data_IF_798982280678
#
_entry.id   IF_798982280678
#
_cell.length_a   1.000
_cell.length_b   1.000
_cell.length_c   1.000
_cell.angle_alpha   90.00
_cell.angle_beta   90.00
_cell.angle_gamma   90.00
#
_symmetry.space_group_name_H-M   'P 1'
#
loop_
_entity.id
_entity.type
_entity.pdbx_description
1 polymer ?
#
# COMPACT_ATOMS: atom_id res chain seq x y z
N UNK A 1 -27.37 -2.55 -25.09
CA UNK A 1 -26.28 -1.82 -23.60
C UNK A 1 -26.10 -0.16 -24.15
N UNK A 2 -26.57 0.65 -23.56
CA UNK A 2 -25.87 1.97 -23.79
C UNK A 2 -25.50 2.99 -23.27
N UNK A 3 -24.59 3.13 -22.68
CA UNK A 3 -23.24 3.50 -21.87
C UNK A 3 -23.29 5.22 -23.11
N UNK A 4 -23.81 6.43 -22.16
CA UNK A 4 -23.42 7.34 -22.41
C UNK A 4 -22.45 8.23 -22.30
N UNK A 5 -21.58 8.87 -22.56
CA UNK A 5 -20.10 9.60 -22.23
C UNK A 5 -21.00 10.73 -21.74
N UNK A 6 -20.88 11.25 -20.44
CA UNK A 6 -21.15 13.39 -20.95
C UNK A 6 -19.74 13.96 -20.41
N UNK A 7 -19.34 13.21 -19.64
CA UNK A 7 -17.65 14.03 -20.08
C UNK A 7 -16.92 12.77 -19.95
N UNK A 8 -15.76 12.97 -20.51
CA UNK A 8 -14.69 12.13 -21.16
C UNK A 8 -13.60 12.08 -20.61
N UNK A 9 -12.21 12.26 -20.39
CA UNK A 9 -11.07 12.10 -19.63
C UNK A 9 -10.50 12.23 -21.47
N UNK A 10 -8.94 12.51 -21.60
CA UNK A 10 -8.55 12.17 -22.96
C UNK A 10 -7.96 10.79 -22.62
N UNK A 11 -7.65 9.88 -23.48
CA UNK A 11 -6.79 8.93 -23.18
C UNK A 11 -5.20 9.11 -22.57
N UNK A 12 -4.97 10.06 -22.78
CA UNK A 12 -3.66 10.65 -22.67
C UNK A 12 -3.32 10.80 -21.29
N UNK A 13 -4.88 10.78 -20.33
CA UNK A 13 -4.03 10.48 -18.74
C UNK A 13 -3.97 9.56 -18.04
N UNK A 14 -4.29 8.35 -18.59
CA UNK A 14 -3.07 7.23 -18.44
C UNK A 14 -1.61 6.98 -18.12
N UNK A 15 -1.32 8.41 -17.17
CA UNK A 15 0.19 8.46 -17.14
C UNK A 15 1.56 7.22 -17.07
N UNK A 16 2.06 7.60 -18.63
CA UNK A 16 3.52 6.66 -18.63
C UNK A 16 3.95 7.15 -17.12
N UNK A 17 4.65 6.33 -16.63
CA UNK A 17 5.94 6.76 -15.65
C UNK A 17 7.23 7.62 -16.49
N UNK A 18 7.35 9.00 -16.23
CA UNK A 18 8.21 9.57 -16.97
C UNK A 18 9.76 9.70 -17.11
N UNK A 19 9.53 9.34 -17.82
CA UNK A 19 11.64 8.53 -18.29
C UNK A 19 12.66 10.05 -17.50
N UNK A 20 12.13 11.12 -17.22
CA UNK A 20 12.68 12.08 -16.65
C UNK A 20 13.28 11.70 -15.14
N UNK A 21 11.96 11.40 -14.91
CA UNK A 21 11.90 10.94 -13.44
C UNK A 21 12.29 9.90 -13.18
N UNK A 22 12.46 8.79 -13.88
CA UNK A 22 13.25 7.53 -13.93
C UNK A 22 14.68 7.54 -13.86
N UNK A 23 15.20 8.48 -14.49
CA UNK A 23 17.01 8.86 -14.90
C UNK A 23 17.07 9.55 -13.59
N UNK A 24 16.33 10.59 -13.04
CA UNK A 24 16.66 11.36 -11.95
C UNK A 24 16.78 10.10 -10.60
N UNK A 25 15.48 9.44 -10.19
CA UNK A 25 15.74 8.83 -9.26
C UNK A 25 16.88 7.61 -9.11
N UNK A 26 17.08 7.14 -10.64
CA UNK A 26 18.26 6.19 -10.69
C UNK A 26 19.63 6.75 -10.43
N UNK A 27 19.74 8.45 -10.65
CA UNK A 27 20.78 8.92 -10.56
C UNK A 27 21.19 8.87 -8.87
N UNK A 28 20.05 9.45 -7.93
CA UNK A 28 19.64 9.24 -6.96
C UNK A 28 20.64 8.24 -5.69
N UNK A 29 19.87 7.37 -5.94
CA UNK A 29 19.78 5.42 -5.76
C UNK A 29 21.56 5.13 -6.00
N UNK A 30 22.00 5.05 -7.41
CA UNK A 30 22.97 4.84 -7.48
C UNK A 30 24.52 5.70 -6.72
N UNK A 31 23.98 6.95 -6.30
CA UNK A 31 25.04 8.20 -5.75
C UNK A 31 24.52 7.39 -4.25
N UNK A 32 23.49 7.16 -3.52
CA UNK A 32 23.43 6.79 -2.04
C UNK A 32 23.90 5.61 -1.69
N UNK A 33 23.88 4.69 -3.01
CA UNK A 33 25.01 3.34 -2.81
C UNK A 33 26.05 3.63 -2.93
N UNK A 34 26.58 4.37 -3.89
CA UNK A 34 28.34 4.73 -3.46
C UNK A 34 28.76 5.30 -1.98
N UNK A 35 28.09 6.22 -1.94
CA UNK A 35 28.61 7.56 -0.82
C UNK A 35 28.11 7.72 0.48
N UNK A 36 26.79 6.71 0.40
CA UNK A 36 26.05 6.65 1.68
C UNK A 36 25.02 8.19 2.36
N UNK A 37 25.79 8.75 4.01
CA UNK A 37 25.50 9.25 4.34
C UNK A 37 25.55 10.96 3.50
N UNK A 38 26.76 11.05 3.12
CA UNK A 38 26.80 12.30 2.41
C UNK A 38 26.25 12.37 1.50
N UNK A 39 25.22 11.47 0.42
CA UNK A 39 24.73 11.59 -0.70
C UNK A 39 23.57 11.85 0.23
N UNK A 40 22.91 11.57 1.28
CA UNK A 40 21.90 11.96 1.66
C UNK A 40 21.71 13.22 1.95
N UNK A 41 22.75 13.72 2.42
CA UNK A 41 23.00 15.03 2.98
C UNK A 41 23.32 16.12 1.75
N UNK A 42 23.47 15.91 0.78
CA UNK A 42 23.47 16.49 -0.18
C UNK A 42 22.54 16.46 -0.86
N UNK A 43 21.73 15.76 -1.47
CA UNK A 43 20.65 15.44 -1.78
C UNK A 43 19.55 16.25 -1.03
N UNK A 44 19.11 16.29 0.54
CA UNK A 44 18.31 16.87 1.17
C UNK A 44 18.96 18.73 1.28
N UNK A 45 19.83 18.36 1.18
CA UNK A 45 20.46 20.29 1.27
C UNK A 45 19.53 20.86 -0.40
N UNK A 46 19.92 19.82 -1.27
CA UNK A 46 19.06 20.44 -3.01
C UNK A 46 17.82 20.22 -2.65
N UNK A 47 17.23 18.85 -2.14
CA UNK A 47 15.80 18.80 -2.50
C UNK A 47 14.77 19.78 -1.50
N UNK A 48 15.40 19.82 -0.48
CA UNK A 48 14.41 20.26 0.75
C UNK A 48 15.03 21.07 1.65
N UNK A 49 15.98 21.82 1.46
CA UNK A 49 16.81 23.20 1.92
C UNK A 49 17.02 22.71 3.21
N UNK A 50 17.24 21.27 3.85
CA UNK A 50 17.26 20.93 4.89
C UNK A 50 18.87 20.01 5.25
N UNK A 51 19.71 20.64 6.44
CA UNK A 51 20.65 20.16 6.58
C UNK A 51 20.94 20.11 8.35
N UNK A 52 20.07 19.28 8.91
CA UNK A 52 20.59 19.65 10.41
C UNK A 52 21.84 18.72 11.14
N UNK A 53 21.99 18.86 11.67
CA UNK A 53 23.43 18.05 12.56
C UNK A 53 23.46 16.31 12.29
N UNK A 54 21.80 16.10 13.03
CA UNK A 54 21.00 14.93 12.70
C UNK A 54 20.10 14.84 12.43
N UNK A 55 19.51 13.96 10.91
CA UNK A 55 17.99 14.27 10.73
C UNK A 55 17.00 13.17 11.75
N UNK A 56 17.42 12.65 12.62
CA UNK A 56 16.91 11.85 13.67
C UNK A 56 16.79 12.21 14.98
N UNK A 57 15.40 12.12 15.37
CA UNK A 57 14.78 13.41 16.23
C UNK A 57 15.45 12.45 17.56
N UNK A 58 15.72 12.91 18.49
CA UNK A 58 15.54 12.65 19.94
C UNK A 58 15.02 12.67 20.59
N UNK A 59 14.99 11.74 21.56
CA UNK A 59 13.40 11.45 22.49
C UNK A 59 12.69 12.96 22.88
N UNK A 60 14.02 13.74 23.63
CA UNK A 60 13.64 15.05 24.36
C UNK A 60 12.80 16.10 23.25
N UNK A 61 13.51 16.14 22.02
CA UNK A 61 13.00 17.11 20.83
C UNK A 61 11.43 16.55 20.56
N UNK A 62 11.25 15.08 20.39
CA UNK A 62 9.93 14.53 19.83
C UNK A 62 9.41 15.09 21.15
N UNK A 63 9.19 14.45 22.13
CA UNK A 63 8.77 15.45 23.63
C UNK A 63 8.08 16.87 23.86
N UNK A 64 9.55 17.26 23.49
CA UNK A 64 9.13 18.93 23.43
C UNK A 64 7.94 19.14 21.97
N UNK A 65 8.19 18.56 20.75
CA UNK A 65 7.11 19.08 19.62
C UNK A 65 5.85 18.77 20.02
N UNK A 66 5.53 17.12 20.76
CA UNK A 66 4.35 16.73 21.33
C UNK A 66 3.98 17.93 22.19
N UNK A 67 4.60 17.84 23.15
CA UNK A 67 3.89 18.92 24.31
C UNK A 67 3.26 20.15 23.62
N UNK A 68 3.90 20.73 22.92
CA UNK A 68 3.59 22.28 22.23
C UNK A 68 2.15 22.13 21.54
N UNK A 69 1.79 21.14 20.61
CA UNK A 69 0.44 20.84 20.37
C UNK A 69 -0.90 20.49 21.16
N UNK A 70 -2.05 21.41 20.91
CA UNK A 70 -2.99 21.34 21.66
C UNK A 70 -3.51 20.19 21.65
N UNK A 71 -3.59 19.66 23.13
CA UNK A 71 -4.43 18.90 23.78
C UNK A 71 -5.48 18.10 22.44
N UNK A 72 -6.28 18.85 22.00
CA UNK A 72 -7.45 18.77 21.43
C UNK A 72 -6.66 17.61 19.89
N UNK A 73 -5.41 18.30 19.48
CA UNK A 73 -5.01 17.41 18.26
C UNK A 73 -4.25 16.44 18.43
N UNK A 74 -3.96 15.92 20.03
CA UNK A 74 -3.57 14.97 20.29
C UNK A 74 -3.89 13.80 20.39
N UNK A 75 -5.32 13.98 21.41
CA UNK A 75 -6.74 13.10 21.49
C UNK A 75 -6.78 13.17 19.81
N UNK A 76 -7.29 13.52 19.09
CA UNK A 76 -7.90 13.16 17.81
C UNK A 76 -7.07 11.79 16.92
N UNK A 77 -5.51 12.73 17.26
CA UNK A 77 -4.16 11.58 16.55
C UNK A 77 -4.82 10.25 17.67
N UNK A 78 -4.42 10.16 18.74
CA UNK A 78 -5.15 8.88 19.29
C UNK A 78 -6.38 8.10 18.88
N UNK A 79 -7.24 8.86 19.05
CA UNK A 79 -8.71 8.70 18.86
C UNK A 79 -8.99 7.84 17.11
N UNK A 80 -8.04 8.38 16.05
CA UNK A 80 -7.94 7.79 15.32
C UNK A 80 -6.80 7.10 14.93
N UNK A 81 -5.78 6.33 15.84
CA UNK A 81 -4.96 5.60 15.86
C UNK A 81 -5.91 4.16 16.49
N UNK A 82 -6.97 4.73 17.28
CA UNK A 82 -7.35 3.58 18.13
C UNK A 82 -8.50 2.94 17.20
N UNK A 83 -8.89 3.38 16.05
CA UNK A 83 -9.72 3.22 15.38
C UNK A 83 -8.88 2.16 14.09
N UNK A 84 -8.00 2.88 13.50
CA UNK A 84 -7.09 1.90 12.81
C UNK A 84 -6.56 0.40 13.39
N UNK A 85 -6.14 0.92 14.71
CA UNK A 85 -5.70 -0.24 15.51
C UNK A 85 -6.67 -1.45 15.04
N UNK A 86 -8.37 -1.36 15.93
CA UNK A 86 -9.21 -2.05 16.30
C UNK A 86 -9.37 -2.46 14.92
N UNK A 87 -9.44 -2.37 13.72
CA UNK A 87 -9.68 -2.70 12.12
C UNK A 87 -8.54 -3.33 12.01
N UNK A 88 -6.86 -2.68 12.49
CA UNK A 88 -5.77 -3.66 11.86
C UNK A 88 -5.71 -5.02 12.94
N UNK A 89 -6.19 -4.99 14.14
CA UNK A 89 -6.05 -6.13 14.97
C UNK A 89 -7.07 -7.44 14.51
N UNK A 90 -8.28 -6.89 14.14
CA UNK A 90 -9.06 -7.59 13.02
C UNK A 90 -8.59 -8.39 11.53
N UNK A 91 -7.52 -7.94 11.06
CA UNK A 91 -7.05 -8.47 10.25
C UNK A 91 -5.84 -9.21 10.94
N UNK A 92 -5.22 -8.93 11.30
CA UNK A 92 -3.84 -9.73 12.23
C UNK A 92 -4.38 -11.45 12.77
N UNK A 93 -5.91 -10.72 13.17
CA UNK A 93 -6.66 -12.64 13.88
C UNK A 93 -6.62 -13.71 13.16
N UNK A 94 -7.25 -13.01 11.25
CA UNK A 94 -7.25 -13.31 10.24
C UNK A 94 -6.83 -14.75 9.65
N UNK A 95 -5.66 -13.70 10.38
CA UNK A 95 -3.96 -14.94 9.55
C UNK A 95 -3.52 -15.84 10.99
N UNK A 96 -4.20 -17.04 10.44
CA UNK A 96 -4.07 -18.11 11.29
C UNK A 96 -2.56 -18.94 10.89
N UNK A 97 -1.60 -19.18 11.67
CA UNK A 97 -0.92 -20.36 11.68
C UNK A 97 -1.16 -21.73 11.90
N UNK A 98 -0.85 -22.98 11.16
CA UNK A 98 -1.77 -23.82 11.10
C UNK A 98 -0.29 -24.87 11.14
N UNK A 99 -0.80 -26.46 11.33
CA UNK A 99 -0.12 -27.59 10.56
C UNK A 99 -1.64 -28.43 10.58
N UNK A 100 -0.92 -29.47 9.63
CA UNK A 100 -1.72 -30.58 9.17
C UNK A 100 -1.54 -31.78 9.29
N UNK A 101 -1.53 -32.43 9.37
CA UNK A 101 -1.01 -34.09 8.80
C UNK A 101 -1.63 -34.42 7.44
N UNK A 102 -0.75 -34.28 6.10
CA UNK A 102 -1.61 -34.44 5.19
C UNK A 102 -1.32 -36.28 4.41
N UNK A 103 -0.41 -36.92 5.10
CA UNK A 103 -0.59 -38.45 4.97
C UNK A 103 -0.20 -39.04 6.37
N UNK A 104 -0.25 -39.98 6.87
CA UNK A 104 0.24 -40.44 8.03
C UNK A 104 2.13 -40.51 7.95
N UNK A 105 2.62 -39.46 9.20
CA UNK A 105 3.52 -39.20 9.55
C UNK A 105 3.88 -38.08 8.56
N UNK A 106 3.21 -37.45 7.83
CA UNK A 106 3.85 -36.36 7.18
C UNK A 106 3.02 -34.76 7.74
N UNK A 107 3.65 -33.79 8.02
CA UNK A 107 3.38 -32.97 8.85
C UNK A 107 3.44 -31.46 7.98
N UNK A 108 2.38 -31.01 7.35
CA UNK A 108 2.89 -29.50 6.85
C UNK A 108 2.25 -28.12 7.49
N UNK A 109 2.97 -27.61 7.38
CA UNK A 109 2.57 -26.26 8.46
C UNK A 109 3.06 -24.54 7.53
N UNK A 110 2.20 -23.77 7.90
CA UNK A 110 2.53 -22.48 7.88
C UNK A 110 2.03 -21.32 9.19
N UNK A 111 3.30 -20.31 9.21
CA UNK A 111 3.43 -19.54 10.04
C UNK A 111 3.49 -18.10 9.14
N UNK A 112 2.48 -17.37 10.02
CA UNK A 112 2.53 -16.08 9.76
C UNK A 112 3.98 -15.17 10.59
N UNK A 113 4.56 -14.71 9.74
CA UNK A 113 6.24 -14.35 10.58
C UNK A 113 6.10 -12.68 10.56
N UNK A 114 6.11 -11.77 11.43
CA UNK A 114 6.35 -10.23 11.11
C UNK A 114 7.92 -10.22 10.23
N UNK A 115 7.86 -8.93 9.91
CA UNK A 115 9.03 -8.38 9.53
C UNK A 115 10.24 -7.80 10.57
N UNK A 116 11.10 -7.75 10.23
CA UNK A 116 12.24 -7.57 11.30
C UNK A 116 12.32 -5.73 11.96
N UNK A 117 12.42 -5.30 10.47
CA UNK A 117 12.57 -3.89 10.06
C UNK A 117 11.35 -3.48 9.30
N UNK A 118 10.27 -1.92 9.62
CA UNK A 118 9.84 -1.51 8.39
C UNK A 118 10.11 -0.01 8.21
N UNK A 119 10.29 0.41 7.02
CA UNK A 119 10.48 2.11 6.75
C UNK A 119 8.77 2.65 6.49
N UNK A 120 8.54 3.62 7.04
CA UNK A 120 7.33 4.61 7.09
C UNK A 120 7.68 5.59 6.61
N UNK A 121 7.43 5.84 5.42
CA UNK A 121 7.23 7.14 4.25
C UNK A 121 6.14 7.98 4.69
N UNK A 122 6.35 9.04 5.34
CA UNK A 122 4.71 9.51 5.71
C UNK A 122 5.20 11.35 4.78
N UNK A 123 4.32 11.40 3.77
CA UNK A 123 4.64 12.57 2.96
C UNK A 123 4.28 13.33 3.35
N UNK A 124 5.20 14.74 3.19
CA UNK A 124 5.12 16.18 3.49
C UNK A 124 4.95 16.95 1.83
N UNK A 125 5.50 17.98 2.10
CA UNK A 125 5.81 19.50 1.15
C UNK A 125 4.49 20.35 0.94
N UNK A 126 3.12 19.60 0.29
CA UNK A 126 2.17 20.31 0.22
C UNK A 126 1.55 20.16 1.03
N UNK A 127 1.08 19.32 2.02
CA UNK A 127 0.22 19.39 3.26
C UNK A 127 0.98 18.60 3.99
N UNK A 128 1.05 18.24 5.69
CA UNK A 128 1.53 17.52 6.34
C UNK A 128 -0.09 16.38 6.38
N UNK A 129 0.76 15.00 5.79
CA UNK A 129 -0.04 13.98 5.79
C UNK A 129 -0.31 13.32 7.13
N UNK A 130 -0.27 13.98 8.18
CA UNK A 130 -0.91 12.97 8.93
C UNK A 130 -1.51 11.60 9.66
N UNK A 131 -2.60 11.61 8.63
CA UNK A 131 -3.11 10.09 8.47
C UNK A 131 -2.13 8.75 7.96
N UNK A 132 -0.90 9.68 6.95
CA UNK A 132 -0.35 8.02 6.51
C UNK A 132 0.40 7.65 7.28
N UNK A 133 0.60 8.20 8.39
CA UNK A 133 1.64 8.45 9.53
C UNK A 133 0.81 6.85 10.50
N UNK A 134 -0.47 7.35 10.13
CA UNK A 134 -1.57 6.20 11.15
C UNK A 134 -1.85 4.86 10.67
N UNK A 135 -1.63 4.90 9.28
CA UNK A 135 -2.17 3.81 8.12
C UNK A 135 -1.03 2.79 7.88
N UNK A 136 0.47 3.56 8.25
CA UNK A 136 1.63 2.79 7.95
C UNK A 136 2.27 2.32 9.44
N UNK A 137 2.38 3.00 10.40
CA UNK A 137 2.92 2.76 11.97
C UNK A 137 1.92 1.99 12.47
N UNK A 138 1.03 2.13 12.24
CA UNK A 138 0.05 1.33 13.72
C UNK A 138 -0.53 -0.11 12.61
N UNK A 139 -0.49 -0.27 11.86
CA UNK A 139 -0.75 -1.17 10.96
C UNK A 139 0.72 -2.53 11.33
N UNK A 140 1.90 -1.38 10.88
CA UNK A 140 3.24 -2.40 11.13
C UNK A 140 3.43 -3.01 12.54
N UNK A 141 2.95 -1.96 13.88
CA UNK A 141 3.01 -2.53 15.19
C UNK A 141 2.03 -3.46 15.01
N UNK A 142 1.18 -3.44 14.79
CA UNK A 142 0.16 -4.64 15.08
C UNK A 142 0.23 -5.71 14.21
N UNK A 143 1.13 -5.79 13.24
CA UNK A 143 1.67 -7.12 12.91
C UNK A 143 2.67 -7.69 13.55
N UNK A 144 3.35 -6.88 14.59
CA UNK A 144 4.20 -7.25 15.46
C UNK A 144 5.69 -6.95 14.62
N UNK A 145 5.81 -5.77 14.07
CA UNK A 145 6.91 -5.34 13.78
C UNK A 145 7.92 -4.52 15.05
N UNK A 146 8.81 -5.22 15.03
CA UNK A 146 9.71 -4.44 16.17
C UNK A 146 10.16 -2.91 16.08
N UNK A 147 11.36 -2.74 14.60
CA UNK A 147 11.75 -2.18 14.55
C UNK A 147 11.09 -0.98 13.29
N UNK A 148 10.48 0.10 13.74
CA UNK A 148 9.99 1.47 12.25
C UNK A 148 10.66 2.51 12.76
N UNK A 149 11.45 2.37 11.56
CA UNK A 149 12.08 3.69 11.00
C UNK A 149 11.05 4.64 10.12
N UNK A 150 10.67 6.20 10.98
CA UNK A 150 9.77 6.58 9.97
C UNK A 150 10.06 8.06 9.60
N UNK A 151 10.28 8.36 8.47
CA UNK A 151 10.67 9.52 7.74
C UNK A 151 9.26 10.28 7.26
N UNK A 152 10.00 11.76 7.53
CA UNK A 152 9.30 12.99 6.83
C UNK A 152 9.68 14.04 6.34
N UNK A 153 9.96 14.33 5.37
CA UNK A 153 10.56 16.03 5.19
C UNK A 153 10.02 17.24 5.92
N UNK A 154 10.68 17.89 5.95
CA UNK A 154 10.48 19.57 6.49
C UNK A 154 9.40 19.87 5.94
N UNK A 155 8.67 20.51 6.55
CA UNK A 155 7.72 21.50 5.40
C UNK A 155 7.85 23.40 5.91
N UNK A 156 8.30 23.73 4.84
CA UNK A 156 9.05 25.24 4.42
C UNK A 156 10.35 25.48 5.33
N UNK A 157 10.76 24.73 5.83
CA UNK A 157 12.24 24.37 6.85
C UNK A 157 11.94 24.31 7.89
N UNK A 158 10.32 23.81 8.46
CA UNK A 158 10.13 23.66 9.93
C UNK A 158 9.40 22.06 9.84
N UNK A 159 9.56 21.35 11.74
CA UNK A 159 9.31 20.71 11.69
C UNK A 159 7.92 20.16 11.47
N UNK A 160 7.24 19.42 11.16
CA UNK A 160 5.52 19.14 10.89
C UNK A 160 5.24 18.31 12.34
N UNK A 161 5.08 19.00 12.97
CA UNK A 161 4.86 18.84 14.37
C UNK A 161 3.65 17.86 14.94
N UNK A 162 2.59 18.10 14.24
CA UNK A 162 1.70 17.11 14.15
C UNK A 162 1.76 15.61 13.44
N UNK A 163 2.34 15.37 12.52
CA UNK A 163 3.16 14.07 11.72
C UNK A 163 4.10 13.87 12.85
N UNK A 164 4.96 14.67 13.14
CA UNK A 164 5.74 14.16 14.36
C UNK A 164 5.84 13.30 15.50
N UNK A 165 4.38 13.42 16.09
CA UNK A 165 3.40 13.53 17.15
C UNK A 165 2.76 11.86 16.72
N UNK A 166 2.18 12.10 15.34
CA UNK A 166 1.50 10.99 14.79
C UNK A 166 2.26 10.12 14.61
N UNK A 167 3.29 9.81 14.39
CA UNK A 167 4.60 9.07 14.12
C UNK A 167 5.12 8.36 15.67
N UNK A 168 5.14 8.97 16.25
CA UNK A 168 5.50 8.82 17.87
C UNK A 168 4.31 7.98 18.13
N UNK A 169 3.51 8.59 18.60
CA UNK A 169 2.38 7.88 19.33
C UNK A 169 1.89 6.89 18.71
N UNK A 170 2.02 6.70 16.94
CA UNK A 170 1.69 5.19 16.67
C UNK A 170 2.86 4.14 16.99
N UNK A 171 3.71 4.25 17.26
CA UNK A 171 4.72 3.90 18.33
C UNK A 171 5.85 3.40 16.75
N UNK A 172 6.53 4.46 15.76
CA UNK A 172 7.39 4.55 15.72
C UNK A 172 9.08 4.40 16.37
N UNK A 173 9.91 3.74 16.05
CA UNK A 173 10.86 3.61 16.84
C UNK A 173 12.13 4.82 16.28
N UNK A 174 12.25 4.61 15.56
CA UNK A 174 12.87 5.80 15.00
C UNK A 174 12.31 7.30 14.41
N UNK A 175 12.51 8.47 14.10
CA UNK A 175 11.64 9.74 13.61
C UNK A 175 12.79 10.30 12.84
N UNK A 176 12.70 10.35 11.41
CA UNK A 176 13.98 11.29 11.19
C UNK A 176 13.08 12.29 10.50
N UNK A 177 13.48 13.63 9.97
CA UNK A 177 12.90 14.68 8.90
C UNK A 177 13.82 14.38 7.96
N UNK A 178 13.82 13.60 7.12
CA UNK A 178 13.79 13.38 5.48
C UNK A 178 12.89 12.84 4.79
N UNK A 179 13.21 13.59 3.32
CA UNK A 179 12.28 13.22 2.47
C UNK A 179 12.55 12.83 1.05
N UNK A 180 11.68 12.81 0.31
CA UNK A 180 12.11 12.41 -0.88
C UNK A 180 12.68 10.90 -1.20
N UNK A 181 13.28 10.96 -2.14
CA UNK A 181 14.33 10.05 -2.94
C UNK A 181 15.37 8.98 -2.18
N UNK A 182 15.70 10.06 -1.61
CA UNK A 182 17.19 10.44 -0.72
C UNK A 182 16.53 9.34 0.70
N UNK A 183 15.84 9.76 0.77
CA UNK A 183 14.94 8.97 2.39
C UNK A 183 14.53 7.82 2.13
N UNK A 184 13.87 7.65 1.23
CA UNK A 184 13.79 5.85 0.55
C UNK A 184 14.54 5.21 0.41
N UNK A 185 15.79 5.97 -0.51
CA UNK A 185 16.83 5.05 -0.87
C UNK A 185 17.78 4.21 0.16
N UNK A 186 18.38 5.65 1.33
CA UNK A 186 18.56 5.30 2.54
C UNK A 186 17.78 4.29 3.72
N UNK A 187 17.09 4.19 3.26
CA UNK A 187 16.37 3.11 3.99
C UNK A 187 16.16 1.98 3.43
N UNK A 188 16.21 1.78 1.88
CA UNK A 188 15.99 0.48 1.11
C UNK A 188 17.70 0.25 1.28
N UNK A 189 18.37 0.72 1.19
CA UNK A 189 20.13 0.36 0.55
C UNK A 189 21.50 0.07 1.97
N UNK A 190 20.04 1.36 3.08
CA UNK A 190 21.12 1.13 4.47
C UNK A 190 22.22 2.44 4.31
N UNK A 191 22.65 2.95 5.35
CA UNK A 191 23.92 4.27 5.61
C UNK A 191 24.50 4.25 6.67
N UNK A 192 25.79 4.51 7.16
CA UNK A 192 26.36 4.88 8.16
C UNK A 192 25.39 5.10 9.45
N UNK A 193 24.50 5.92 9.02
CA UNK A 193 23.13 6.34 10.03
C UNK A 193 22.08 5.84 10.21
N UNK A 194 21.60 4.97 8.66
CA UNK A 194 20.08 4.99 8.69
C UNK A 194 20.26 3.43 8.27
N UNK A 195 19.99 2.66 9.30
CA UNK A 195 19.41 0.92 9.44
C UNK A 195 18.40 0.95 8.31
N UNK A 196 19.26 -0.41 7.71
CA UNK A 196 18.19 -0.72 6.34
C UNK A 196 17.43 -1.49 6.63
N UNK A 197 16.30 -1.21 5.47
CA UNK A 197 14.83 -2.12 6.43
C UNK A 197 14.50 -3.31 5.18
N UNK A 198 13.38 -3.79 5.95
CA UNK A 198 12.99 -4.99 4.97
C UNK A 198 11.77 -4.88 3.81
N UNK A 199 11.05 -3.63 4.42
CA UNK A 199 9.90 -3.14 4.18
C UNK A 199 9.80 -1.70 3.62
N UNK A 200 9.59 -1.10 2.48
CA UNK A 200 9.03 0.43 2.72
C UNK A 200 7.77 0.80 2.41
N UNK A 201 6.59 0.97 3.54
CA UNK A 201 5.68 1.37 3.46
C UNK A 201 5.46 3.39 3.55
N UNK A 202 4.28 3.59 2.41
CA UNK A 202 3.61 4.56 2.68
C UNK A 202 3.78 5.42 1.65
N UNK A 203 2.43 6.08 1.07
CA UNK A 203 2.43 7.32 -0.66
C UNK A 203 3.71 8.01 -0.42
N UNK A 204 3.78 8.74 -1.51
CA UNK A 204 4.81 9.86 -2.29
C UNK A 204 4.47 10.16 -3.76
N UNK A 205 4.95 11.28 -3.84
CA UNK A 205 4.92 11.64 -5.34
C UNK A 205 5.37 10.75 -5.93
N UNK A 206 5.40 11.11 -7.23
CA UNK A 206 6.01 10.05 -8.92
C UNK A 206 7.29 9.70 -8.44
N UNK A 207 8.19 10.95 -7.53
CA UNK A 207 9.67 9.95 -7.29
C UNK A 207 9.99 9.17 -6.22
N UNK A 208 9.13 9.23 -5.38
CA UNK A 208 8.65 8.31 -4.51
C UNK A 208 8.31 7.47 -4.44
N UNK A 209 7.19 6.91 -5.51
CA UNK A 209 6.70 6.22 -5.85
C UNK A 209 7.78 5.59 -6.78
N UNK A 210 8.66 6.64 -7.92
CA UNK A 210 9.57 5.43 -8.90
C UNK A 210 10.92 4.80 -7.56
N UNK A 211 11.20 5.92 -6.56
CA UNK A 211 12.29 4.95 -6.14
C UNK A 211 11.95 3.85 -5.69
N UNK A 212 10.79 3.55 -4.93
CA UNK A 212 10.52 1.93 -4.18
C UNK A 212 10.00 1.24 -5.42
N UNK A 213 9.61 1.39 -6.74
CA UNK A 213 9.96 0.46 -7.96
C UNK A 213 11.14 0.09 -8.24
N UNK A 214 12.09 0.84 -8.26
CA UNK A 214 13.11 0.74 -8.77
C UNK A 214 14.14 -0.19 -7.63
N UNK A 215 13.89 -0.25 -6.63
CA UNK A 215 14.37 -1.05 -5.23
C UNK A 215 13.83 -2.02 -5.00
N UNK A 216 12.44 -2.19 -5.79
CA UNK A 216 11.73 -3.45 -5.24
C UNK A 216 12.46 -4.59 -5.68
N UNK A 217 12.97 -6.01 -4.68
CA UNK A 217 13.86 -6.47 -5.08
C UNK A 217 14.96 -7.02 -4.08
N UNK A 218 15.32 -5.54 -3.92
CA UNK A 218 16.79 -5.16 -2.41
C UNK A 218 15.40 -4.84 -1.30
N UNK A 219 14.89 -4.56 -0.88
CA UNK A 219 13.56 -4.00 -0.38
C UNK A 219 12.37 -4.62 -0.58
N UNK A 220 11.26 -4.64 0.25
CA UNK A 220 9.92 -4.82 -0.21
C UNK A 220 9.10 -3.81 -0.28
N UNK A 221 7.84 -3.57 -0.77
CA UNK A 221 7.28 -2.37 -0.75
C UNK A 221 5.68 -2.82 -0.72
N UNK A 222 4.69 -1.87 0.00
CA UNK A 222 3.57 -1.56 0.07
C UNK A 222 2.85 -2.09 -1.15
N UNK A 223 3.05 -1.18 -2.38
CA UNK A 223 2.65 -1.07 -3.35
C UNK A 223 2.95 -0.17 -4.04
N UNK A 224 2.56 0.22 -5.63
CA UNK A 224 3.38 0.70 -6.28
C UNK A 224 1.84 2.02 -6.68
N UNK A 225 2.01 2.86 -6.24
CA UNK A 225 1.07 3.72 -6.21
C UNK A 225 0.90 5.34 -6.78
N UNK A 226 -0.03 5.35 -7.86
CA UNK A 226 0.33 6.59 -8.76
C UNK A 226 -0.47 7.61 -8.08
N UNK A 227 -1.27 8.49 -8.81
CA UNK A 227 -2.31 10.02 -8.20
C UNK A 227 -3.29 9.17 -7.52
N UNK A 228 -4.00 9.34 -6.64
CA UNK A 228 -5.14 8.82 -5.66
C UNK A 228 -6.22 9.05 -6.98
N UNK A 229 -7.19 8.39 -6.71
CA UNK A 229 -8.74 8.22 -7.73
C UNK A 229 -10.13 7.85 -6.81
N UNK A 230 -10.96 8.60 -7.15
CA UNK A 230 -11.96 8.09 -6.75
C UNK A 230 -13.23 7.90 -7.86
N UNK A 231 -14.29 6.88 -7.83
CA UNK A 231 -15.30 6.39 -8.98
C UNK A 231 -16.40 6.47 -7.67
N UNK A 232 -17.27 7.53 -8.02
CA UNK A 232 -18.68 7.04 -7.30
C UNK A 232 -19.68 6.57 -8.67
N UNK A 233 -20.69 5.70 -7.73
CA UNK A 233 -21.62 4.86 -8.37
C UNK A 233 -23.13 5.67 -7.87
N UNK A 234 -23.59 6.55 -8.27
CA UNK A 234 -25.03 6.90 -8.12
C UNK A 234 -26.37 6.30 -8.63
N UNK A 235 -27.29 6.08 -8.05
CA UNK A 235 -28.97 6.09 -8.85
C UNK A 235 -29.53 7.19 -8.64
N UNK A 236 -30.56 6.86 -8.97
CA UNK A 236 -31.94 8.32 -8.75
C UNK A 236 -31.87 8.64 -7.29
N UNK A 237 -31.32 7.65 -6.25
CA UNK A 237 -31.92 8.37 -4.73
C UNK A 237 -30.39 8.88 -4.58
N UNK A 238 -29.54 9.36 -5.17
CA UNK A 238 -28.40 9.72 -4.97
C UNK A 238 -28.34 11.10 -4.90
N UNK A 239 -27.71 11.99 -3.69
CA UNK A 239 -27.90 13.68 -3.64
C UNK A 239 -26.83 14.12 -4.67
N UNK A 240 -26.82 14.61 -5.85
CA UNK A 240 -25.86 15.27 -6.50
C UNK A 240 -24.93 16.26 -6.38
N UNK A 241 -25.51 16.96 -4.77
CA UNK A 241 -24.52 18.15 -4.21
C UNK A 241 -23.73 17.33 -3.75
N UNK A 242 -24.17 16.18 -2.83
CA UNK A 242 -23.02 15.14 -2.03
C UNK A 242 -22.11 14.37 -3.20
N UNK A 243 -22.80 14.07 -4.37
CA UNK A 243 -21.84 13.64 -5.27
C UNK A 243 -20.84 14.38 -5.36
N UNK A 244 -21.24 15.64 -5.83
CA UNK A 244 -20.18 16.42 -6.28
C UNK A 244 -18.69 17.03 -5.37
N UNK A 245 -19.72 17.01 -4.44
CA UNK A 245 -18.35 17.26 -2.75
C UNK A 245 -17.75 15.80 -2.95
N UNK A 246 -17.83 14.92 -3.02
CA UNK A 246 -16.97 13.70 -3.10
C UNK A 246 -16.01 13.52 -3.63
N UNK A 247 -16.55 14.06 -5.32
CA UNK A 247 -15.48 13.91 -6.74
C UNK A 247 -14.67 15.04 -6.54
N UNK A 248 -15.07 16.10 -5.88
CA UNK A 248 -14.06 17.23 -5.63
C UNK A 248 -13.11 17.00 -4.39
N UNK A 249 -13.46 16.28 -2.83
CA UNK A 249 -12.65 16.07 -1.88
C UNK A 249 -11.21 15.31 -2.68
N UNK A 250 -11.66 14.45 -3.62
CA UNK A 250 -10.51 13.72 -4.34
C UNK A 250 -9.63 14.45 -5.29
N UNK A 251 -10.07 15.49 -6.15
CA UNK A 251 -9.58 16.04 -7.06
C UNK A 251 -8.71 16.86 -6.11
N UNK A 252 -9.06 17.03 -4.95
CA UNK A 252 -7.64 18.71 -4.43
C UNK A 252 -6.53 17.97 -4.32
N UNK A 253 -6.48 16.44 -4.11
CA UNK A 253 -5.15 16.06 -3.86
C UNK A 253 -4.44 16.57 -4.63
N UNK A 254 -4.13 16.37 -6.19
CA UNK A 254 -3.33 16.90 -7.34
C UNK A 254 -4.16 16.95 -8.65
N UNK A 255 -3.47 17.93 -9.27
CA UNK A 255 -4.06 18.55 -10.63
C UNK A 255 -3.97 16.69 -11.88
N UNK A 256 -3.77 15.82 -11.41
CA UNK A 256 -3.96 14.56 -12.21
C UNK A 256 -4.97 13.62 -11.10
N UNK A 257 -5.66 13.76 -10.71
CA UNK A 257 -6.11 12.86 -9.62
C UNK A 257 -7.62 12.79 -10.56
N UNK A 258 -7.70 11.35 -10.54
CA UNK A 258 -9.37 10.79 -11.78
C UNK A 258 -10.02 11.08 -10.64
N UNK A 259 -11.47 11.72 -11.02
CA UNK A 259 -13.07 12.08 -10.54
C UNK A 259 -14.01 11.60 -11.25
N UNK A 260 -14.59 10.55 -11.16
CA UNK A 260 -15.15 9.09 -11.91
C UNK A 260 -16.74 9.41 -11.46
N UNK A 261 -17.89 9.45 -12.37
CA UNK A 261 -18.99 8.91 -11.45
C UNK A 261 -19.47 7.96 -12.72
N UNK A 262 -20.17 7.32 -12.30
CA UNK A 262 -21.06 6.25 -12.88
C UNK A 262 -22.23 6.27 -12.31
N UNK A 263 -23.32 6.79 -13.12
CA UNK A 263 -24.70 7.23 -13.02
C UNK A 263 -25.63 6.44 -13.65
N UNK A 264 -26.55 5.83 -13.22
CA UNK A 264 -27.91 5.29 -13.40
C UNK A 264 -29.23 6.17 -14.05
N UNK A 265 -28.90 7.25 -13.34
CA UNK A 265 -29.82 8.83 -13.70
C UNK A 265 -29.03 9.63 -14.43
N UNK A 266 -29.18 10.22 -15.30
CA UNK A 266 -28.60 11.11 -16.21
C UNK A 266 -28.56 12.63 -15.84
N UNK A 267 -30.01 12.88 -14.96
CA UNK A 267 -30.35 13.88 -14.18
C UNK A 267 -29.82 14.31 -13.19
N UNK A 268 -29.73 13.12 -12.33
CA UNK A 268 -28.36 13.38 -11.14
C UNK A 268 -27.11 13.40 -11.77
N UNK A 269 -26.72 12.99 -12.65
CA UNK A 269 -25.29 12.82 -13.43
C UNK A 269 -24.81 14.39 -13.52
N UNK A 270 -25.89 15.08 -14.62
CA UNK A 270 -25.79 16.31 -14.95
C UNK A 270 -25.93 17.65 -13.84
N UNK A 271 -26.74 17.13 -12.30
CA UNK A 271 -26.98 18.19 -11.61
C UNK A 271 -25.89 17.52 -10.63
N UNK A 272 -24.93 16.62 -10.69
CA UNK A 272 -23.77 16.49 -10.06
C UNK A 272 -22.96 17.79 -10.73
N UNK A 273 -22.59 17.40 -12.13
CA UNK A 273 -21.78 18.27 -12.96
C UNK A 273 -21.62 20.02 -12.68
N UNK A 274 -22.83 20.33 -12.58
CA UNK A 274 -23.51 21.36 -12.03
C UNK A 274 -23.20 22.16 -10.89
N UNK A 275 -23.24 20.40 -9.84
CA UNK A 275 -22.85 21.54 -8.03
C UNK A 275 -21.27 21.31 -8.34
N UNK A 276 -20.52 21.09 -9.15
CA UNK A 276 -19.06 20.87 -8.83
C UNK A 276 -18.86 22.29 -9.56
N UNK A 277 -19.38 22.97 -10.82
CA UNK A 277 -18.85 24.20 -11.64
C UNK A 277 -19.12 24.96 -10.52
N UNK A 278 -20.09 24.86 -9.54
CA UNK A 278 -20.40 25.83 -8.95
C UNK A 278 -19.71 26.04 -7.43
N UNK A 279 -19.35 24.41 -6.54
CA UNK A 279 -18.29 24.47 -6.21
C UNK A 279 -16.87 24.78 -6.02
N UNK A 280 -16.70 24.61 -7.32
CA UNK A 280 -15.10 24.73 -7.55
C UNK A 280 -14.23 25.92 -7.28
N UNK A 281 -15.01 27.09 -7.85
CA UNK A 281 -14.28 28.56 -7.75
C UNK A 281 -14.55 28.82 -6.51
N UNK A 282 -15.00 28.69 -5.41
CA UNK A 282 -15.39 29.07 -3.74
C UNK A 282 -13.67 27.67 -3.40
N UNK A 283 -13.15 26.85 -3.97
CA UNK A 283 -12.73 26.02 -2.80
C UNK A 283 -11.31 26.40 -3.18
N UNK A 284 -10.33 26.65 -1.63
CA UNK A 284 -8.96 26.71 -1.69
C UNK A 284 -7.64 26.22 -2.78
N UNK A 285 -8.59 24.76 -2.89
CA UNK A 285 -7.38 24.32 -3.27
C UNK A 285 -7.95 23.93 -4.81
N UNK A 286 -8.78 24.93 -5.52
CA UNK A 286 -9.30 24.69 -6.68
C UNK A 286 -7.99 25.04 -8.01
N UNK A 287 -7.16 25.43 -7.60
CA UNK A 287 -5.91 24.94 -8.68
C UNK A 287 -5.23 24.09 -8.78
N UNK A 288 -5.93 23.19 -7.94
CA UNK A 288 -5.88 21.55 -8.11
C UNK A 288 -6.83 20.45 -8.67
N UNK A 289 -8.04 20.90 -8.24
CA UNK A 289 -9.05 20.43 -8.39
C UNK A 289 -9.35 20.74 -9.51
N UNK A 290 -9.46 22.27 -9.93
CA UNK A 290 -9.84 22.66 -11.22
C UNK A 290 -9.38 21.86 -12.78
N UNK A 291 -7.72 21.59 -12.67
CA UNK A 291 -6.81 20.77 -13.69
C UNK A 291 -7.77 19.26 -13.09
N UNK A 292 -7.85 18.69 -12.18
CA UNK A 292 -7.99 17.27 -12.15
C UNK A 292 -9.11 16.94 -12.76
N UNK A 293 -10.02 17.76 -12.54
CA UNK A 293 -11.62 17.45 -13.03
C UNK A 293 -11.88 17.79 -14.06
N UNK A 294 -11.01 18.98 -15.09
CA UNK A 294 -11.00 19.31 -16.17
C UNK A 294 -10.32 18.28 -17.20
N UNK A 295 -9.74 17.69 -16.68
CA UNK A 295 -8.74 16.96 -17.52
C UNK A 295 -8.53 15.31 -17.50
N UNK A 296 -8.99 15.09 -15.75
CA UNK A 296 -9.14 13.37 -15.59
C UNK A 296 -10.61 12.96 -14.92
N UNK A 297 -11.23 13.97 -14.85
CA UNK A 297 -12.76 14.11 -14.53
C UNK A 297 -13.71 13.08 -15.42
N UNK A 298 -14.19 12.43 -15.45
CA UNK A 298 -15.40 11.51 -15.90
C UNK A 298 -16.48 11.29 -15.91
N UNK A 299 -17.91 11.27 -16.70
CA UNK A 299 -18.93 10.96 -16.04
C UNK A 299 -19.95 10.32 -17.54
N UNK A 300 -19.95 9.34 -16.88
CA UNK A 300 -20.85 8.04 -17.70
C UNK A 300 -22.02 7.56 -17.26
N UNK A 301 -23.41 7.59 -17.90
CA UNK A 301 -24.44 7.10 -17.46
C UNK A 301 -24.73 5.49 -18.07
N UNK A 302 -25.23 4.56 -17.42
CA UNK A 302 -25.60 3.56 -18.00
C UNK A 302 -26.85 3.38 -17.95
N UNK A 303 -27.61 2.74 -19.16
CA UNK A 303 -29.18 2.36 -19.25
C UNK A 303 -29.60 1.05 -18.18
N UNK A 304 -28.62 0.05 -18.33
CA UNK A 304 -28.84 -1.23 -17.51
C UNK A 304 -29.03 -1.33 -16.26
N UNK A 305 -29.53 0.29 -15.44
CA UNK A 305 -29.53 -0.01 -13.74
C UNK A 305 -28.40 -0.48 -13.28
N UNK A 306 -28.41 -0.12 -12.05
CA UNK A 306 -27.61 -0.37 -10.85
C UNK A 306 -26.57 -1.86 -10.66
N UNK A 307 -26.94 -2.93 -11.63
CA UNK A 307 -25.83 -3.70 -11.70
C UNK A 307 -24.82 -3.80 -12.55
N UNK A 308 -25.28 -3.27 -14.12
CA UNK A 308 -24.85 -2.68 -15.22
C UNK A 308 -23.47 -1.04 -14.60
N UNK A 309 -24.03 -0.83 -13.33
CA UNK A 309 -23.40 0.69 -12.80
C UNK A 309 -22.14 -0.10 -12.38
N UNK A 310 -22.22 -0.91 -11.29
CA UNK A 310 -21.21 -2.05 -10.98
C UNK A 310 -20.20 -2.54 -11.59
N UNK A 311 -20.57 -2.96 -12.92
CA UNK A 311 -19.81 -3.94 -13.16
C UNK A 311 -18.82 -2.56 -14.56
N UNK A 312 -19.72 -2.02 -14.75
CA UNK A 312 -18.76 -0.58 -15.77
C UNK A 312 -17.52 0.09 -14.50
N UNK A 313 -18.43 0.38 -13.23
CA UNK A 313 -16.90 0.79 -12.32
C UNK A 313 -16.48 -0.37 -11.78
N UNK A 314 -16.49 -1.37 -11.95
CA UNK A 314 -15.70 -2.43 -11.58
C UNK A 314 -14.34 -2.95 -12.81
N UNK A 315 -14.97 -2.40 -13.99
CA UNK A 315 -14.06 -2.60 -14.56
C UNK A 315 -12.93 -1.54 -15.06
N UNK A 316 -12.69 -0.32 -14.41
CA UNK A 316 -12.26 0.48 -13.71
C UNK A 316 -10.72 0.42 -12.76
N UNK A 317 -11.20 -0.97 -11.82
CA UNK A 317 -10.51 -1.50 -11.02
C UNK A 317 -9.98 0.05 -10.16
N UNK A 318 -11.11 1.11 -9.60
CA UNK A 318 -10.44 2.61 -9.12
C UNK A 318 -10.17 2.04 -7.39
N UNK A 319 -8.93 2.81 -6.85
CA UNK A 319 -8.70 3.29 -5.75
C UNK A 319 -9.71 3.14 -4.60
N UNK A 320 -10.25 4.32 -5.20
CA UNK A 320 -12.02 4.16 -3.76
C UNK A 320 -13.06 4.57 -4.90
N UNK A 321 -13.96 3.84 -4.52
CA UNK A 321 -15.36 3.30 -4.96
C UNK A 321 -16.54 3.52 -4.03
N UNK A 322 -17.07 4.66 -4.12
CA UNK A 322 -18.02 5.33 -3.53
C UNK A 322 -19.39 4.62 -3.94
N UNK A 323 -20.41 4.11 -3.35
CA UNK A 323 -21.59 3.67 -4.34
C UNK A 323 -23.00 4.50 -2.85
N UNK A 324 -23.51 5.27 -3.59
CA UNK A 324 -24.53 5.96 -3.40
C UNK A 324 -25.50 5.50 -4.05
N UNK A 325 -25.79 4.64 -3.81
CA UNK A 325 -27.48 3.84 -4.61
C UNK A 325 -28.29 3.38 -3.40
N UNK A 326 -29.56 2.99 -3.38
CA UNK A 326 -30.86 2.32 -2.89
C UNK A 326 -30.24 0.95 -1.98
N UNK A 327 -29.48 0.17 -2.17
CA UNK A 327 -29.17 -1.17 -1.94
C UNK A 327 -27.22 -0.71 -2.05
N UNK A 328 -26.52 -0.20 -1.42
CA UNK A 328 -25.25 -0.27 -1.51
C UNK A 328 -24.59 -1.78 -1.16
N UNK A 329 -25.41 -1.94 -0.70
CA UNK A 329 -24.79 -3.41 0.19
C UNK A 329 -24.26 -4.53 -1.02
N UNK A 330 -25.20 -4.63 -2.04
CA UNK A 330 -25.33 -5.18 -3.20
C UNK A 330 -23.83 -4.99 -3.94
N UNK A 331 -23.23 -4.08 -4.26
CA UNK A 331 -21.85 -4.01 -4.73
C UNK A 331 -21.11 -5.09 -4.41
N UNK A 332 -21.11 -5.53 -3.24
CA UNK A 332 -19.98 -6.76 -2.08
C UNK A 332 -20.27 -8.17 -2.94
N UNK A 333 -21.16 -8.16 -3.71
CA UNK A 333 -22.16 -9.21 -4.03
C UNK A 333 -21.10 -9.29 -5.63
N UNK A 334 -21.33 -7.61 -6.44
CA UNK A 334 -20.99 -7.97 -7.75
C UNK A 334 -19.66 -7.58 -8.09
N UNK A 335 -18.82 -6.52 -7.17
CA UNK A 335 -17.86 -5.88 -7.52
C UNK A 335 -16.80 -6.97 -7.18
N UNK A 336 -15.45 -6.63 -7.83
CA UNK A 336 -14.06 -7.42 -7.51
C UNK A 336 -12.85 -6.75 -7.50
N UNK A 337 -13.02 -5.38 -8.42
CA UNK A 337 -11.65 -5.04 -8.45
C UNK A 337 -11.97 -3.31 -8.17
N UNK A 338 -11.48 -3.03 -6.54
CA UNK A 338 -11.65 -1.86 -6.02
C UNK A 338 -10.39 -2.36 -4.90
N UNK A 339 -9.69 -0.87 -4.42
CA UNK A 339 -9.24 -0.41 -3.42
C UNK A 339 -9.90 -1.04 -1.92
N UNK A 340 -11.02 0.16 -2.26
CA UNK A 340 -11.81 0.44 -0.77
C UNK A 340 -13.34 0.61 -1.63
N UNK A 341 -14.59 -0.02 -0.87
CA UNK A 341 -15.81 0.39 -0.98
C UNK A 341 -16.54 1.50 0.31
N UNK A 342 -16.96 2.14 -0.19
CA UNK A 342 -18.01 3.32 0.87
C UNK A 342 -19.02 2.94 0.14
N UNK A 343 -20.18 2.39 1.11
CA UNK A 343 -21.83 1.56 1.24
C UNK A 343 -22.48 2.89 1.62
N UNK A 344 -23.32 3.75 0.68
CA UNK A 344 -24.44 4.95 1.28
C UNK A 344 -23.88 6.22 1.86
N UNK A 345 -24.96 6.75 1.78
CA UNK A 345 -24.48 8.17 1.45
C UNK A 345 -24.24 8.45 3.49
N UNK A 346 -23.78 7.34 4.67
CA UNK A 346 -23.46 7.67 5.82
C UNK A 346 -22.18 7.28 6.12
N UNK A 347 -21.32 7.40 4.72
CA UNK A 347 -19.97 7.07 4.53
C UNK A 347 -18.96 7.69 3.25
N UNK A 348 -18.09 8.22 3.30
CA UNK A 348 -17.72 8.89 2.33
C UNK A 348 -16.16 8.68 2.49
N UNK A 349 -15.38 8.73 1.30
CA UNK A 349 -13.99 8.24 1.29
C UNK A 349 -12.86 9.21 2.27
N UNK A 350 -13.60 10.40 2.54
CA UNK A 350 -12.50 11.04 3.27
C UNK A 350 -12.74 10.68 4.50
N UNK A 351 -14.06 9.95 5.13
CA UNK A 351 -13.66 8.93 6.25
C UNK A 351 -12.53 7.59 6.55
N UNK A 352 -12.44 7.03 5.24
CA UNK A 352 -11.59 5.84 4.82
C UNK A 352 -10.48 6.89 5.13
N UNK A 353 -10.12 8.27 4.40
CA UNK A 353 -8.85 9.09 4.54
C UNK A 353 -8.36 9.68 6.07
N UNK A 354 -9.17 9.53 6.71
CA UNK A 354 -9.01 10.11 7.98
C UNK A 354 -9.26 9.78 9.34
N UNK A 355 -10.04 8.95 9.34
CA UNK A 355 -10.84 9.15 10.80
C UNK A 355 -11.13 7.71 10.90
N UNK A 356 -12.29 6.76 10.05
CA UNK A 356 -12.74 5.33 10.26
C UNK A 356 -12.24 4.18 10.54
N UNK A 357 -10.77 4.21 10.17
CA UNK A 357 -9.90 3.01 10.74
C UNK A 357 -9.50 1.99 9.55
N UNK A 358 -10.33 1.76 8.35
CA UNK A 358 -9.59 0.92 7.12
C UNK A 358 -8.00 1.87 6.69
N UNK A 359 -7.14 1.03 5.76
CA UNK A 359 -6.12 1.58 5.43
C UNK A 359 -6.75 1.85 3.97
N UNK A 360 -5.93 3.58 3.90
CA UNK A 360 -6.05 4.18 2.94
C UNK A 360 -4.75 4.27 1.63
N UNK A 361 -3.97 3.54 1.96
CA UNK A 361 -3.08 3.43 1.14
C UNK A 361 -2.99 2.22 0.19
N UNK A 362 -3.38 2.56 -0.89
CA UNK A 362 -4.33 1.59 -1.62
C UNK A 362 -3.96 1.54 -3.06
N UNK A 363 -4.20 0.85 -3.84
CA UNK A 363 -4.10 0.56 -5.59
C UNK A 363 -4.51 1.40 -5.93
N UNK A 364 -3.79 2.05 -6.76
CA UNK A 364 -4.22 3.55 -7.63
C UNK A 364 -4.01 2.75 -9.60
N UNK A 365 -4.49 3.42 -10.64
CA UNK A 365 -4.26 2.59 -11.93
C UNK A 365 -4.44 0.90 -11.80
N UNK A 366 -5.47 1.21 -11.84
CA UNK A 366 -6.12 -0.68 -11.90
C UNK A 366 -5.41 -1.50 -11.19
N UNK A 367 -4.47 -0.82 -10.22
CA UNK A 367 -3.92 -2.25 -9.34
C UNK A 367 -4.76 -3.02 -8.72
N UNK A 368 -6.00 -2.19 -8.17
CA UNK A 368 -6.72 -3.22 -7.35
C UNK A 368 -7.29 -4.53 -8.13
N UNK A 369 -6.50 -4.63 -9.34
CA UNK A 369 -7.18 -6.42 -10.02
C UNK A 369 -6.16 -7.14 -9.40
N UNK A 370 -5.48 -7.02 -8.40
CA UNK A 370 -4.17 -8.07 -7.90
C UNK A 370 -3.58 -7.69 -6.50
N UNK A 371 -4.16 -6.27 -6.19
CA UNK A 371 -4.02 -6.39 -4.45
C UNK A 371 -5.17 -5.28 -4.13
N UNK A 372 -5.22 -5.33 -2.87
CA UNK A 372 -5.90 -4.22 -1.78
C UNK A 372 -5.15 -2.86 -1.21
N UNK A 373 -3.88 -3.57 -1.58
CA UNK A 373 -3.06 -2.17 -0.55
C UNK A 373 -2.35 -2.28 0.16
N UNK A 374 -1.90 -1.85 0.83
CA UNK A 374 -2.11 -2.29 2.75
C UNK A 374 -2.67 -2.58 3.67
N UNK A 375 -2.09 -3.46 4.22
CA UNK A 375 -2.79 -4.36 5.46
C UNK A 375 -1.92 -4.95 6.35
N UNK A 376 -2.12 -5.51 7.37
CA UNK A 376 -0.94 -6.53 8.08
C UNK A 376 -0.28 -7.19 7.45
N UNK A 377 -0.76 -7.91 6.54
CA UNK A 377 -0.24 -9.12 5.73
C UNK A 377 0.67 -8.18 5.32
N UNK A 378 0.82 -7.59 4.74
CA UNK A 378 2.52 -6.82 3.94
C UNK A 378 3.54 -6.95 4.95
N UNK A 379 3.10 -6.57 6.33
CA UNK A 379 3.87 -6.54 7.16
C UNK A 379 4.59 -7.95 7.38
N UNK A 380 3.83 -9.38 7.41
CA UNK A 380 4.38 -10.44 7.94
C UNK A 380 4.81 -11.34 6.21
N UNK A 381 5.56 -12.15 6.52
CA UNK A 381 6.31 -13.47 5.53
C UNK A 381 5.27 -14.65 6.29
N UNK A 382 4.53 -15.00 5.11
CA UNK A 382 3.51 -16.54 5.10
C UNK A 382 4.78 -17.45 4.56
N UNK A 383 5.17 -18.09 5.48
CA UNK A 383 6.45 -19.37 5.20
C UNK A 383 5.43 -20.50 5.78
N UNK A 384 6.52 -21.34 5.12
CA UNK A 384 6.33 -23.05 5.25
C UNK A 384 6.79 -24.12 5.66
N UNK A 385 6.66 -24.61 6.62
CA UNK A 385 7.52 -25.79 7.10
C UNK A 385 6.89 -27.46 6.91
N UNK A 386 7.69 -28.25 6.87
CA UNK A 386 7.61 -29.51 6.86
C UNK A 386 8.31 -30.77 7.74
N UNK A 387 7.59 -31.85 8.18
CA UNK A 387 8.63 -32.83 8.68
C UNK A 387 7.60 -34.07 8.28
N UNK A 388 8.77 -34.73 8.31
CA UNK A 388 8.31 -36.54 8.15
C UNK A 388 9.04 -37.10 9.20
N UNK A 389 7.64 -37.77 9.99
CA UNK A 389 7.88 -38.62 11.48
C UNK A 389 7.56 -40.14 11.23
N UNK A 390 7.31 -40.69 10.28
CA UNK A 390 6.96 -41.73 9.55
C UNK A 390 8.18 -42.47 8.93
N UNK A 391 8.99 -43.60 9.35
CA UNK A 391 9.78 -43.64 7.81
C UNK A 391 9.49 -44.18 7.16
N UNK A 392 8.67 -45.37 7.20
CA UNK A 392 8.20 -45.47 5.70
C UNK A 392 7.47 -44.74 5.31
N UNK A 393 6.94 -43.60 5.39
CA UNK A 393 6.51 -42.26 4.50
C UNK A 393 7.59 -41.45 4.00
N UNK A 394 8.33 -41.73 4.72
CA UNK A 394 9.91 -41.03 4.34
C UNK A 394 10.62 -41.89 2.93
N UNK A 395 10.28 -43.76 3.06
CA UNK A 395 11.04 -43.98 2.08
C UNK A 395 10.20 -44.12 1.06
N UNK A 396 8.71 -43.88 0.98
CA UNK A 396 7.78 -43.71 0.35
C UNK A 396 7.70 -42.38 -0.60
N UNK A 397 8.20 -41.22 0.35
CA UNK A 397 7.89 -40.00 -0.36
C UNK A 397 9.39 -40.02 -1.23
N UNK A 398 10.49 -40.65 -0.87
CA UNK A 398 11.77 -40.83 -1.39
C UNK A 398 11.91 -41.46 -2.62
N UNK A 399 11.39 -42.86 -2.77
CA UNK A 399 10.79 -43.39 -4.24
C UNK A 399 10.45 -42.58 -4.52
N UNK A 400 9.04 -41.64 -4.80
CA UNK A 400 8.52 -41.07 -5.35
C UNK A 400 8.98 -39.88 -5.53
N UNK A 401 10.17 -38.92 -4.79
CA UNK A 401 11.04 -37.83 -5.17
C UNK A 401 11.86 -38.00 -6.40
N UNK A 402 12.35 -39.75 -6.46
CA UNK A 402 13.53 -40.13 -7.53
C UNK A 402 12.67 -40.51 -8.92
N UNK A 403 12.01 -40.75 -8.61
CA UNK A 403 10.83 -41.09 -10.05
C UNK A 403 10.53 -39.37 -10.74
N UNK A 404 10.35 -38.37 -9.90
CA UNK A 404 9.65 -37.37 -10.47
C UNK A 404 10.85 -36.34 -10.76
N UNK A 405 11.91 -36.30 -10.06
CA UNK A 405 12.81 -35.45 -10.30
C UNK A 405 13.85 -36.09 -11.49
N UNK A 406 13.99 -37.35 -11.75
CA UNK A 406 14.72 -38.27 -13.13
C UNK A 406 13.81 -37.93 -14.12
N UNK A 407 12.40 -37.34 -14.35
CA UNK A 407 11.86 -37.17 -15.40
C UNK A 407 11.66 -35.72 -15.86
N UNK A 408 12.40 -34.54 -15.05
CA UNK A 408 13.27 -33.61 -14.91
C UNK A 408 14.94 -33.80 -15.37
N UNK A 409 14.85 -34.89 -15.23
CA UNK A 409 16.84 -34.50 -15.62
C UNK A 409 17.58 -34.05 -14.40
N UNK A 410 16.95 -34.37 -12.89
CA UNK A 410 17.58 -33.92 -11.81
C UNK A 410 18.06 -34.60 -10.99
N UNK A 411 19.19 -35.26 -11.12
CA UNK A 411 20.05 -36.47 -10.37
C UNK A 411 20.39 -35.95 -9.47
N UNK A 412 20.42 -35.10 -8.95
CA UNK A 412 20.81 -34.37 -7.47
C UNK A 412 19.67 -34.76 -6.78
N UNK A 413 18.76 -34.72 -7.12
CA UNK A 413 17.08 -34.39 -6.38
C UNK A 413 16.78 -35.91 -6.09
N UNK A 414 17.33 -36.73 -6.96
CA UNK A 414 16.49 -38.16 -7.28
C UNK A 414 17.51 -38.93 -5.90
N UNK A 415 18.56 -38.62 -5.94
CA UNK A 415 19.69 -39.12 -5.35
C UNK A 415 19.62 -38.43 -4.08
N UNK A 416 18.98 -37.35 -3.33
CA UNK A 416 18.37 -37.15 -2.13
C UNK A 416 17.27 -37.79 -1.77
N UNK A 417 16.05 -38.08 -2.90
CA UNK A 417 15.03 -39.15 -2.53
C UNK A 417 15.66 -40.32 -2.28
N UNK A 418 16.65 -41.08 -2.99
CA UNK A 418 16.53 -42.28 -2.90
C UNK A 418 17.63 -42.42 -1.65
N UNK A 419 18.31 -41.81 -0.90
CA UNK A 419 18.87 -42.46 0.35
C UNK A 419 18.03 -42.37 1.56
N UNK A 420 17.10 -41.36 1.66
CA UNK A 420 15.98 -41.28 2.47
C UNK A 420 15.12 -42.95 2.46
N UNK A 421 14.68 -43.46 1.00
CA UNK A 421 14.25 -44.68 0.93
C UNK A 421 14.96 -45.75 1.26
N UNK A 422 15.93 -45.53 0.75
CA UNK A 422 18.05 -46.63 1.46
C UNK A 422 18.11 -47.11 2.51
N UNK A 423 17.73 -45.75 3.12
CA UNK A 423 17.85 -45.67 5.05
C UNK A 423 16.75 -46.47 5.20
N UNK A 424 15.72 -47.05 4.89
CA UNK A 424 14.43 -47.75 5.42
C UNK A 424 14.32 -49.04 4.68
N UNK A 425 14.82 -49.27 3.62
CA UNK A 425 13.92 -49.97 2.72
C UNK A 425 15.63 -51.23 2.51
N UNK A 426 16.76 -50.67 3.37
CA UNK A 426 18.03 -50.99 2.82
C UNK A 426 18.37 -51.46 1.40
N UNK A 427 17.88 -51.00 0.31
CA UNK A 427 17.85 -50.81 -1.20
C UNK A 427 19.80 -50.82 -1.07
N UNK A 428 20.55 -50.87 -2.22
CA UNK A 428 21.58 -50.23 -2.47
C UNK A 428 21.62 -49.36 -3.17
N UNK A 429 22.68 -48.58 -3.16
CA UNK A 429 23.06 -46.91 -3.83
C UNK A 429 24.06 -46.90 -4.59
N UNK A 430 24.29 -48.21 -6.16
CA UNK A 430 25.28 -47.89 -6.81
C UNK A 430 26.33 -46.74 -6.96
N UNK A 431 25.70 -45.81 -6.96
CA UNK A 431 26.29 -44.00 -7.24
C UNK A 431 26.74 -44.14 -6.19
N UNK A 432 26.59 -44.54 -4.58
CA UNK A 432 27.34 -44.66 -3.40
C UNK A 432 28.72 -45.31 -3.47
N UNK A 433 28.50 -46.01 -3.98
CA UNK A 433 29.46 -47.35 -3.85
C UNK A 433 30.66 -46.91 -4.89
N UNK A 434 30.36 -46.47 -5.74
CA UNK A 434 31.25 -45.93 -7.20
C UNK A 434 32.24 -44.96 -6.49
N UNK A 435 31.86 -43.77 -5.31
CA UNK A 435 32.67 -43.26 -5.01
C UNK A 435 33.29 -43.42 -3.82
N UNK A 436 32.96 -44.17 -3.12
CA UNK A 436 33.45 -44.86 -1.73
C UNK A 436 34.66 -45.99 -2.01
N UNK A 437 34.80 -46.61 -3.17
CA UNK A 437 35.47 -47.58 -3.78
C UNK A 437 36.45 -46.98 -4.39
#
# INVERSE_FOLDING_TARGET
>A
MTTSVLKAAPLSARSQVDPAVTATVRTVIDDIRARGDEAVREYSRRFDKWDPEDFRLSPDQIGDIVGRLPSSVVDDIRTVQANVRAFAQRQRESLLDFEVETQPGVFLGQRNIPLERAGAYIPGGRYPLVASAHMTIVTAKVAGVEHISACTPPIRGEVPAATVAAMHLAGATEIRLLGGVQAVAALALGTETIAKVDLIAGPGNAYVAEAKRQLFGEVGIDLFAGPTEILVVADEFADPFAVAVDLLSQAEHGPDSPAILVATSEAVARDAMAWVDKLLPGMPTRDFAGPAWRDYGQVVVVDGGTEEAYRVADSYAAEHVEILTAEPRRALEVMRNYGALFLGAGTCVSYGDKVIGTNHTLPTRGAARYTGGLWVGKYLKTVTFQEVTDPQASADLGKLCGRAARVETFEGHARSGDIRAAAVTGEPLPWRDAVTG
#
